data_IF_435938604279
#
_entry.id   IF_435938604279
#
_cell.length_a   1.000
_cell.length_b   1.000
_cell.length_c   1.000
_cell.angle_alpha   90.00
_cell.angle_beta   90.00
_cell.angle_gamma   90.00
#
_symmetry.space_group_name_H-M   'P 1'
#
loop_
_entity.id
_entity.type
_entity.pdbx_description
1 polymer ?
#
# COMPACT_ATOMS: atom_id res chain seq x y z
N UNK A 1 1.41 12.52 18.73
CA UNK A 1 1.18 11.31 17.32
C UNK A 1 2.40 11.73 16.78
N UNK A 2 3.64 11.05 16.42
CA UNK A 2 4.35 10.76 15.06
C UNK A 2 3.90 11.13 13.98
N UNK A 3 4.84 12.43 13.55
CA UNK A 3 4.55 12.58 11.97
C UNK A 3 4.73 11.09 10.83
N UNK A 4 3.85 10.88 9.97
CA UNK A 4 3.56 10.27 9.09
C UNK A 4 5.17 10.07 8.72
N UNK A 5 6.12 8.64 8.46
CA UNK A 5 6.94 9.18 7.15
C UNK A 5 6.89 9.19 5.60
N UNK A 6 8.05 9.72 5.32
CA UNK A 6 8.38 10.29 4.04
C UNK A 6 7.92 9.10 3.21
N UNK A 7 7.27 8.31 2.21
CA UNK A 7 7.01 7.69 1.54
C UNK A 7 6.39 8.15 0.15
N UNK A 8 7.04 7.52 -1.09
CA UNK A 8 6.75 7.57 -2.21
C UNK A 8 6.23 6.46 -3.34
N UNK A 9 5.63 6.49 -4.00
CA UNK A 9 5.16 5.57 -5.37
C UNK A 9 6.51 4.60 -5.31
N UNK A 10 6.01 2.96 -5.31
CA UNK A 10 6.96 1.70 -4.97
C UNK A 10 7.98 1.44 -4.19
N UNK A 11 7.93 2.33 -3.08
CA UNK A 11 8.27 1.87 -1.70
C UNK A 11 7.84 0.43 -0.99
N UNK A 12 8.72 0.13 -0.42
CA UNK A 12 7.77 -1.20 0.21
C UNK A 12 7.91 -0.86 1.79
N UNK A 13 6.17 -1.28 2.60
CA UNK A 13 6.26 -0.57 3.57
C UNK A 13 5.23 -1.97 4.12
N UNK A 14 5.70 -1.93 5.85
CA UNK A 14 4.57 -2.77 6.47
C UNK A 14 3.57 -2.12 6.94
N UNK A 15 2.19 -2.97 6.60
CA UNK A 15 0.81 -2.42 7.37
C UNK A 15 -0.02 -3.79 7.82
N UNK A 16 0.04 -3.53 9.38
CA UNK A 16 -0.32 -4.67 9.58
C UNK A 16 0.14 -6.04 9.86
N UNK A 17 1.75 -5.92 9.57
CA UNK A 17 2.76 -7.17 9.39
C UNK A 17 2.82 -7.56 8.02
N UNK A 18 2.36 -7.36 6.61
CA UNK A 18 1.93 -7.23 5.74
C UNK A 18 3.39 -6.85 4.83
N UNK A 19 3.63 -7.02 3.74
CA UNK A 19 4.48 -6.13 2.64
C UNK A 19 3.60 -5.93 1.79
N UNK A 20 3.89 -4.48 1.93
CA UNK A 20 2.97 -3.73 0.50
C UNK A 20 4.01 -2.87 0.07
N UNK A 21 3.45 -2.36 -1.38
CA UNK A 21 4.43 -1.81 -2.43
C UNK A 21 3.18 -0.09 -2.63
N UNK A 22 3.78 0.67 -2.27
CA UNK A 22 3.18 2.23 -1.89
C UNK A 22 2.58 2.23 -3.89
N UNK A 23 1.48 2.36 -4.40
CA UNK A 23 0.67 2.84 -5.56
C UNK A 23 0.37 4.25 -5.39
N UNK A 24 0.27 4.82 -3.83
CA UNK A 24 -0.58 6.15 -4.80
C UNK A 24 -0.08 6.68 -2.56
N UNK A 25 0.37 8.29 -3.03
CA UNK A 25 0.49 8.81 -1.81
C UNK A 25 -0.55 10.02 -1.88
N UNK A 26 -1.61 10.33 -0.51
CA UNK A 26 -2.75 10.85 -0.72
C UNK A 26 -2.44 12.22 0.51
N UNK A 27 -3.07 13.33 0.57
CA UNK A 27 -3.29 14.29 1.16
C UNK A 27 -3.72 14.10 2.33
N UNK A 28 -3.38 14.50 3.59
CA UNK A 28 -3.53 14.16 5.10
C UNK A 28 -5.21 13.86 5.18
N UNK A 29 -6.19 14.96 4.37
CA UNK A 29 -7.07 14.85 4.41
C UNK A 29 -8.25 13.82 3.66
N UNK A 30 -7.52 13.21 2.51
CA UNK A 30 -8.18 12.35 2.01
C UNK A 30 -9.30 11.37 2.74
N UNK A 31 -10.62 11.31 1.83
CA UNK A 31 -11.08 10.09 2.73
C UNK A 31 -11.21 8.88 2.37
N UNK A 32 -10.02 8.74 1.41
CA UNK A 32 -9.45 7.27 1.24
C UNK A 32 -8.57 6.75 2.00
N UNK A 33 -7.73 8.03 3.25
CA UNK A 33 -6.70 7.69 3.76
C UNK A 33 -5.56 8.29 3.29
N UNK A 34 -4.33 7.62 3.32
CA UNK A 34 -2.87 8.69 3.49
C UNK A 34 -2.27 7.83 1.87
N UNK A 35 -2.34 6.29 1.90
CA UNK A 35 -1.86 5.75 0.94
C UNK A 35 -3.15 4.74 0.34
N UNK A 36 -2.51 4.37 -1.13
CA UNK A 36 -2.91 3.26 -1.79
C UNK A 36 -1.75 2.37 -1.85
N UNK A 37 -2.29 1.28 -1.22
CA UNK A 37 -0.96 0.26 -1.81
C UNK A 37 -1.08 -1.08 -2.07
N UNK A 38 -0.48 -1.96 -2.82
CA UNK A 38 -0.53 -2.95 -3.57
C UNK A 38 0.13 -3.92 -2.59
N UNK A 39 -0.61 -5.44 -2.68
CA UNK A 39 -0.30 -6.54 -1.55
C UNK A 39 -0.42 -7.42 -2.30
N UNK A 40 -0.08 -9.17 -1.49
CA UNK A 40 -0.29 -10.09 -2.08
C UNK A 40 0.51 -10.34 -3.75
N UNK A 41 1.64 -11.64 -3.62
CA UNK A 41 2.12 -11.56 -4.65
C UNK A 41 1.90 -12.39 -5.59
N UNK A 42 0.65 -13.63 -4.58
CA UNK A 42 0.03 -14.74 -5.30
C UNK A 42 -1.38 -14.16 -6.21
N UNK A 43 -2.45 -13.23 -5.56
CA UNK A 43 -3.07 -12.69 -6.25
C UNK A 43 -3.01 -10.97 -5.36
N UNK A 44 -2.33 -10.32 -6.42
CA UNK A 44 -2.24 -8.85 -6.17
C UNK A 44 -3.54 -8.58 -6.14
N UNK A 45 -3.88 -7.60 -4.91
CA UNK A 45 -4.76 -6.64 -4.28
C UNK A 45 -4.66 -5.65 -3.95
N UNK A 46 -5.57 -4.33 -3.87
CA UNK A 46 -5.00 -2.86 -3.43
C UNK A 46 -5.59 -2.65 -2.40
N UNK A 47 -5.78 -2.07 -1.80
CA UNK A 47 -6.64 -1.28 -0.62
C UNK A 47 -5.88 0.11 -0.02
N UNK A 48 -6.26 0.75 0.65
CA UNK A 48 -6.63 2.13 1.06
C UNK A 48 -6.13 1.81 2.70
N UNK A 49 -4.71 2.45 3.30
CA UNK A 49 -4.11 2.30 4.29
C UNK A 49 -4.22 4.23 4.91
N UNK A 50 -4.13 4.01 5.83
CA UNK A 50 -3.66 4.98 7.00
C UNK A 50 -2.55 4.87 7.70
N UNK A 51 -1.91 6.67 8.53
CA UNK A 51 -0.76 6.37 9.51
C UNK A 51 -1.83 6.71 10.96
N UNK A 52 -1.51 5.37 12.22
CA UNK A 52 -1.99 5.90 12.79
C UNK A 52 -1.83 6.87 14.07
N UNK A 53 -0.49 7.34 13.66
CA UNK A 53 0.16 7.90 14.16
C UNK A 53 1.48 7.33 14.80
N UNK A 54 1.71 5.99 14.64
CA UNK A 54 2.47 5.10 15.34
C UNK A 54 2.92 3.93 14.13
N UNK A 55 1.63 3.36 13.66
CA UNK A 55 2.15 2.55 12.34
C UNK A 55 0.58 2.83 11.33
N UNK A 56 1.04 2.17 9.87
CA UNK A 56 0.68 2.20 8.77
C UNK A 56 -0.44 0.99 9.42
N UNK A 57 -1.69 1.52 9.10
CA UNK A 57 -2.95 0.24 8.99
C UNK A 57 -3.75 0.57 8.20
N UNK A 58 -4.40 -0.42 7.68
CA UNK A 58 -5.91 -0.70 7.09
C UNK A 58 -6.19 -0.17 7.36
N UNK A 59 -7.36 0.84 5.86
CA UNK A 59 -8.26 1.69 6.36
C UNK A 59 -9.89 1.19 6.74
N UNK A 60 -10.04 -0.63 6.43
CA UNK A 60 -11.12 -1.19 6.69
C UNK A 60 -10.49 -3.01 7.14
N UNK A 61 -10.39 -3.18 7.85
CA UNK A 61 -9.58 -4.26 8.39
C UNK A 61 -11.23 -5.07 8.01
N UNK A 62 -10.45 -6.67 7.53
CA UNK A 62 -11.26 -7.45 6.46
C UNK A 62 -11.44 -7.30 4.71
N UNK A 63 -11.31 -5.91 4.77
CA UNK A 63 -11.19 -5.98 3.16
C UNK A 63 -9.98 -6.70 2.79
N UNK A 64 -10.41 -7.58 1.53
CA UNK A 64 -10.14 -8.46 1.05
C UNK A 64 -8.98 -7.85 -0.35
N UNK A 65 -9.33 -6.36 -0.75
CA UNK A 65 -8.79 -5.69 -1.54
C UNK A 65 -9.86 -5.28 -2.86
N UNK A 66 -9.44 -4.89 -3.78
CA UNK A 66 -9.47 -5.04 -5.00
C UNK A 66 -8.51 -5.88 -6.08
N UNK A 67 -8.58 -6.39 -6.91
CA UNK A 67 -8.07 -6.87 -8.31
C UNK A 67 -7.05 -6.06 -8.81
N UNK A 68 -5.76 -5.95 -8.10
CA UNK A 68 -4.73 -5.25 -8.49
C UNK A 68 -4.47 -4.54 -9.75
N UNK A 69 -4.09 -6.62 -10.43
CA UNK A 69 -3.95 -6.81 -11.91
C UNK A 69 -5.29 -6.34 -12.66
N UNK A 70 -6.56 -5.95 -12.48
CA UNK A 70 -7.21 -5.43 -13.07
C UNK A 70 -7.24 -4.05 -13.59
N UNK A 71 -6.56 -3.55 -13.12
CA UNK A 71 -6.36 -1.54 -13.17
C UNK A 71 -5.02 -1.59 -13.96
N UNK A 72 -4.85 -1.42 -14.97
CA UNK A 72 -3.98 -0.38 -15.41
C UNK A 72 -3.16 0.25 -14.99
N UNK A 73 -3.14 1.21 -14.36
CA UNK A 73 -2.74 2.22 -13.40
C UNK A 73 -1.99 1.57 -12.23
N UNK A 74 -2.31 0.69 -11.87
CA UNK A 74 -0.99 -0.38 -10.67
C UNK A 74 -0.65 -1.39 -11.41
N UNK A 75 -0.28 -1.71 -12.42
CA UNK A 75 0.26 -2.26 -13.62
C UNK A 75 1.49 -2.45 -12.87
N UNK A 76 2.59 -0.83 -13.34
CA UNK A 76 3.94 -0.65 -12.26
C UNK A 76 4.21 -1.50 -11.17
N UNK A 77 3.65 -1.36 -10.21
CA UNK A 77 3.48 -1.22 -8.65
C UNK A 77 3.16 -3.32 -8.92
N UNK A 78 2.33 -3.55 -9.17
CA UNK A 78 2.09 -5.10 -9.12
C UNK A 78 3.53 -5.83 -10.10
N UNK A 79 3.90 -5.57 -11.29
CA UNK A 79 5.12 -5.83 -11.27
C UNK A 79 6.35 -5.56 -9.97
N UNK A 80 6.29 -4.42 -9.49
CA UNK A 80 7.22 -4.47 -8.19
C UNK A 80 7.20 -5.15 -7.01
N UNK A 81 5.74 -5.27 -7.08
CA UNK A 81 5.18 -6.22 -6.03
C UNK A 81 5.99 -7.79 -6.56
N UNK A 82 5.64 -8.11 -7.57
CA UNK A 82 5.64 -9.62 -8.35
C UNK A 82 7.48 -9.80 -7.68
N UNK A 83 8.48 -8.73 -8.16
CA UNK A 83 9.47 -8.58 -8.31
C UNK A 83 10.18 -9.26 -6.76
N UNK A 84 9.18 -8.59 -5.86
CA UNK A 84 9.96 -8.78 -4.56
C UNK A 84 11.00 -7.36 -3.87
N UNK A 85 10.70 -7.45 -2.69
CA UNK A 85 11.47 -6.73 -2.48
C UNK A 85 12.89 -6.82 -2.31
N UNK A 86 14.00 -5.71 -3.21
CA UNK A 86 15.40 -6.01 -3.54
C UNK A 86 15.87 -5.73 -1.89
N UNK A 87 16.60 -7.08 -1.60
CA UNK A 87 17.47 -7.78 -0.36
C UNK A 87 18.41 -6.86 -0.96
N UNK A 88 19.18 -5.57 -0.60
CA UNK A 88 20.41 -5.15 -0.64
C UNK A 88 21.19 -5.87 0.49
#
# INVERSE_FOLDING_TARGET
>A
MKERPAVKPHDWIRVDGVSCVVAVVRDPTDPLGDLEVVFDRQKPANVDVKWTGEEWAFCRPGDLGGYADRYPRLSSFVRTLKAGPHVR
#
